data_IF_712460132330
#
_entry.id   IF_712460132330
#
_cell.length_a   1.000
_cell.length_b   1.000
_cell.length_c   1.000
_cell.angle_alpha   90.00
_cell.angle_beta   90.00
_cell.angle_gamma   90.00
#
_symmetry.space_group_name_H-M   'P 1'
#
loop_
_entity.id
_entity.type
_entity.pdbx_description
1 polymer ?
#
# COMPACT_ATOMS: atom_id res chain seq x y z
N UNK A 1 -11.86 17.67 9.11
CA UNK A 1 -11.09 16.30 8.44
C UNK A 1 -10.63 14.93 9.32
N UNK A 2 -11.55 14.11 9.28
CA UNK A 2 -11.20 12.88 9.72
C UNK A 2 -9.63 12.15 9.20
N UNK A 3 -8.57 12.70 9.80
CA UNK A 3 -7.14 12.28 9.23
C UNK A 3 -7.28 10.75 9.03
N UNK A 4 -7.45 9.72 9.87
CA UNK A 4 -7.55 8.25 10.28
C UNK A 4 -8.02 7.80 8.95
N UNK A 5 -9.13 8.20 7.97
CA UNK A 5 -10.10 7.98 6.75
C UNK A 5 -9.06 7.90 5.92
N UNK A 6 -7.58 8.48 5.98
CA UNK A 6 -6.88 8.19 4.80
C UNK A 6 -5.60 7.02 4.89
N UNK A 7 -5.95 6.64 6.42
CA UNK A 7 -4.81 5.46 6.46
C UNK A 7 -5.24 4.55 6.30
N UNK A 8 -4.07 3.67 5.40
CA UNK A 8 -3.99 2.07 5.83
C UNK A 8 -3.23 1.68 6.58
N UNK A 9 -3.58 1.31 8.13
CA UNK A 9 -2.41 1.20 9.11
C UNK A 9 -1.75 -0.25 9.18
N UNK A 10 -0.75 -0.24 8.50
CA UNK A 10 0.11 -1.37 8.73
C UNK A 10 0.86 -2.03 9.47
N UNK A 11 0.12 -3.35 9.80
CA UNK A 11 0.72 -4.44 10.56
C UNK A 11 1.21 -5.49 9.80
N UNK A 12 2.54 -5.24 9.68
CA UNK A 12 3.23 -6.16 8.34
C UNK A 12 4.82 -6.15 9.13
N UNK A 13 4.91 -6.65 10.23
CA UNK A 13 6.42 -6.85 10.98
C UNK A 13 6.72 -8.19 11.36
N UNK A 14 7.31 -8.69 10.34
CA UNK A 14 7.34 -10.36 10.16
C UNK A 14 7.53 -10.83 11.21
N UNK A 15 8.16 -10.24 12.67
CA UNK A 15 8.46 -11.42 14.06
C UNK A 15 6.91 -11.14 14.67
N UNK A 16 6.18 -10.20 14.34
CA UNK A 16 4.89 -10.05 15.12
C UNK A 16 4.11 -11.48 15.52
N UNK A 17 3.92 -11.62 16.59
CA UNK A 17 3.16 -12.85 17.19
C UNK A 17 1.58 -12.35 17.18
N UNK A 18 0.80 -13.41 16.35
CA UNK A 18 -0.95 -13.49 16.82
C UNK A 18 -1.75 -12.31 17.37
N UNK A 19 -0.70 -11.64 19.04
CA UNK A 19 -1.80 -11.64 19.80
C UNK A 19 -1.10 -9.90 19.27
N UNK A 20 -0.13 -10.13 19.36
CA UNK A 20 -0.09 -7.81 18.58
C UNK A 20 -0.33 -8.23 17.35
N UNK A 21 -0.28 -9.15 16.48
CA UNK A 21 -1.70 -8.70 15.40
C UNK A 21 -2.86 -7.89 15.68
N UNK A 22 -3.15 -8.89 16.31
CA UNK A 22 -4.87 -8.58 17.02
C UNK A 22 -4.75 -7.22 18.08
N UNK A 23 -3.76 -6.83 18.76
CA UNK A 23 -3.98 -5.60 19.72
C UNK A 23 -3.77 -4.57 18.36
N UNK A 24 -3.14 -4.77 17.22
CA UNK A 24 -2.43 -3.70 16.11
C UNK A 24 -3.65 -3.50 15.87
N UNK A 25 -4.52 -3.93 15.16
CA UNK A 25 -6.12 -4.23 14.20
C UNK A 25 -6.95 -3.74 14.94
N UNK A 26 -7.18 -4.06 16.44
CA UNK A 26 -8.38 -3.54 17.39
C UNK A 26 -8.14 -1.62 17.68
N UNK A 27 -6.58 -1.82 17.73
CA UNK A 27 -6.52 -0.12 17.78
C UNK A 27 -6.31 0.85 17.22
N UNK A 28 -6.40 0.31 15.73
CA UNK A 28 -6.34 0.82 14.60
C UNK A 28 -8.36 0.85 14.06
N UNK A 29 -9.42 -0.13 14.71
CA UNK A 29 -10.52 -0.03 14.69
C UNK A 29 -10.59 1.42 15.26
N UNK A 30 -10.16 1.09 16.93
CA UNK A 30 -10.68 2.11 17.43
C UNK A 30 -10.64 3.79 17.27
N UNK A 31 -9.62 4.04 16.32
CA UNK A 31 -9.75 5.34 16.03
C UNK A 31 -10.35 5.74 14.57
N UNK A 32 -11.34 4.63 14.06
CA UNK A 32 -11.37 4.86 12.86
C UNK A 32 -10.31 4.42 11.47
N UNK A 33 -9.24 3.96 11.62
CA UNK A 33 -8.61 3.83 10.36
C UNK A 33 -9.60 3.66 8.49
N UNK A 34 -9.53 3.65 7.89
CA UNK A 34 -10.03 3.29 6.49
C UNK A 34 -9.99 1.87 6.49
N UNK A 35 -8.24 1.40 6.54
CA UNK A 35 -8.47 0.00 6.27
C UNK A 35 -6.84 -0.59 7.53
N UNK A 36 -7.11 -2.05 7.77
CA UNK A 36 -6.04 -2.70 8.15
C UNK A 36 -5.46 -3.72 7.24
N UNK A 37 -3.59 -3.29 6.46
CA UNK A 37 -2.85 -3.54 5.47
C UNK A 37 -2.20 -4.51 6.65
N UNK A 38 -2.71 -5.61 6.28
CA UNK A 38 -1.75 -6.99 6.87
C UNK A 38 -1.02 -7.82 6.44
N UNK A 39 -0.35 -9.19 6.78
CA UNK A 39 0.41 -10.27 5.75
C UNK A 39 -1.04 -10.95 5.38
N UNK A 40 -0.23 -11.59 4.28
CA UNK A 40 -0.90 -13.23 3.84
C UNK A 40 -1.89 -13.81 5.12
N UNK A 41 -0.93 -14.37 5.85
CA UNK A 41 -1.10 -15.15 6.72
C UNK A 41 -2.12 -14.68 8.03
N UNK A 42 -2.25 -13.34 7.86
CA UNK A 42 -3.33 -12.57 8.80
C UNK A 42 -4.64 -12.46 8.15
N UNK A 43 -4.51 -12.24 7.12
CA UNK A 43 -6.01 -11.79 6.42
C UNK A 43 -7.49 -12.59 7.21
N UNK A 44 -7.48 -13.65 7.34
CA UNK A 44 -8.70 -14.02 8.18
C UNK A 44 -9.16 -13.86 9.56
N UNK A 45 -7.69 -13.10 10.53
CA UNK A 45 -7.87 -13.24 11.34
C UNK A 45 -8.22 -11.59 11.28
N UNK A 46 -7.62 -10.60 10.72
CA UNK A 46 -8.05 -8.93 10.64
C UNK A 46 -9.28 -9.23 9.86
N UNK A 47 -10.57 -10.04 8.79
CA UNK A 47 -11.42 -10.09 8.60
C UNK A 47 -12.36 -10.07 9.59
N UNK A 48 -12.25 -11.05 10.45
CA UNK A 48 -12.58 -11.46 11.68
C UNK A 48 -12.78 -10.31 12.82
N UNK A 49 -12.11 -9.76 12.51
CA UNK A 49 -11.77 -8.51 13.82
C UNK A 49 -12.76 -7.25 13.29
N UNK A 50 -12.44 -7.13 11.76
CA UNK A 50 -13.00 -5.77 11.84
C UNK A 50 -14.51 -5.99 10.88
N UNK A 51 -14.91 -6.97 10.85
CA UNK A 51 -16.27 -7.39 10.92
C UNK A 51 -17.19 -6.47 11.25
N UNK A 52 -18.15 -5.62 10.84
CA UNK A 52 -19.39 -4.74 11.41
C UNK A 52 -18.71 -3.41 11.85
N UNK A 53 -17.45 -3.05 11.05
CA UNK A 53 -16.77 -2.02 11.84
C UNK A 53 -16.95 -1.32 10.30
N UNK A 54 -16.26 0.06 10.68
CA UNK A 54 -16.26 1.11 8.95
C UNK A 54 -14.08 0.48 8.23
N UNK A 55 -13.93 -0.22 9.21
CA UNK A 55 -11.99 -0.58 8.66
C UNK A 55 -12.28 -1.86 8.11
N UNK A 56 -12.27 -1.88 6.40
CA UNK A 56 -11.92 -2.91 6.21
C UNK A 56 -10.09 -3.58 6.12
N UNK A 57 -10.46 -4.78 5.35
CA UNK A 57 -8.91 -5.23 5.41
C UNK A 57 -8.46 -5.10 3.98
N UNK A 58 -6.91 -4.76 4.08
CA UNK A 58 -5.52 -4.58 2.89
C UNK A 58 -4.92 -5.49 3.24
N UNK A 59 -4.11 -5.96 1.79
CA UNK A 59 -3.01 -6.86 2.47
C UNK A 59 -2.34 -6.69 1.34
N UNK A 60 -1.17 -7.07 1.97
CA UNK A 60 0.57 -7.36 0.67
C UNK A 60 0.50 -8.37 -0.38
N UNK A 61 1.05 -7.75 -1.01
CA UNK A 61 1.44 -8.96 -1.74
C UNK A 61 2.97 -9.05 -2.46
N UNK A 62 3.62 -10.29 -2.58
CA UNK A 62 4.99 -10.36 -2.89
C UNK A 62 5.68 -8.84 -2.38
N UNK A 63 5.52 -9.01 -1.11
CA UNK A 63 6.51 -7.97 -0.17
C UNK A 63 7.33 -8.29 0.77
N UNK A 64 8.33 -8.13 1.16
CA UNK A 64 8.68 -6.61 0.25
C UNK A 64 9.49 -6.41 -0.88
N UNK A 65 9.47 -7.47 -1.69
CA UNK A 65 10.76 -7.40 -2.66
C UNK A 65 10.26 -7.63 -4.30
N UNK A 66 9.14 -7.90 -4.86
CA UNK A 66 8.41 -7.82 -5.91
C UNK A 66 8.66 -8.88 -6.99
N UNK A 67 9.86 -9.74 -6.90
CA UNK A 67 10.36 -10.89 -7.11
C UNK A 67 9.69 -12.38 -7.82
N UNK A 68 8.94 -12.24 -7.17
CA UNK A 68 7.80 -13.48 -6.99
C UNK A 68 7.32 -14.19 -8.60
N UNK A 69 7.76 -13.12 -9.59
CA UNK A 69 7.52 -13.17 -10.90
C UNK A 69 5.53 -13.37 -11.23
N UNK A 70 5.46 -13.82 -12.39
CA UNK A 70 3.99 -13.17 -13.03
C UNK A 70 2.76 -14.57 -12.00
N UNK A 71 3.10 -15.51 -12.47
CA UNK A 71 2.31 -16.86 -12.10
C UNK A 71 2.01 -16.78 -10.29
N UNK A 72 3.50 -16.39 -9.84
CA UNK A 72 2.95 -16.59 -8.37
C UNK A 72 2.44 -15.38 -7.78
N UNK A 73 2.31 -13.99 -8.38
CA UNK A 73 1.50 -13.14 -7.93
C UNK A 73 0.25 -13.17 -8.34
N UNK A 74 0.05 -13.96 -9.24
CA UNK A 74 -1.48 -14.10 -9.86
C UNK A 74 -2.13 -15.23 -9.09
N UNK A 75 -1.27 -15.93 -8.87
CA UNK A 75 -1.99 -17.11 -7.45
C UNK A 75 -2.55 -16.40 -5.99
N UNK A 76 -1.38 -15.94 -5.99
CA UNK A 76 -1.69 -15.28 -4.43
C UNK A 76 -2.58 -13.73 -4.26
N UNK A 77 -3.04 -13.33 -5.86
CA UNK A 77 -3.94 -12.31 -6.07
C UNK A 77 -5.11 -13.05 -6.19
N UNK A 78 -5.72 -14.16 -6.61
CA UNK A 78 -6.77 -14.86 -6.73
C UNK A 78 -7.15 -14.97 -5.67
N UNK A 79 -5.97 -15.97 -4.68
CA UNK A 79 -6.17 -16.53 -3.21
C UNK A 79 -6.66 -15.39 -1.90
N UNK A 80 -5.89 -14.11 -2.20
CA UNK A 80 -5.97 -13.04 -1.40
C UNK A 80 -7.53 -12.45 -1.62
N UNK A 81 -8.10 -12.27 -2.75
CA UNK A 81 -9.27 -11.82 -3.30
C UNK A 81 -10.05 -12.65 -3.16
N UNK A 82 -9.91 -13.93 -2.83
CA UNK A 82 -10.80 -15.13 -2.83
C UNK A 82 -11.65 -15.14 -1.18
N UNK A 83 -10.60 -14.45 -0.59
CA UNK A 83 -10.92 -14.62 0.86
C UNK A 83 -11.74 -13.12 1.53
N UNK A 84 -12.35 -12.39 0.11
CA UNK A 84 -13.22 -11.42 0.95
C UNK A 84 -12.18 -9.95 1.49
N UNK A 85 -10.59 -9.82 1.14
CA UNK A 85 -9.87 -8.11 1.57
C UNK A 85 -10.70 -7.43 0.49
N UNK A 86 -10.42 -6.20 0.62
CA UNK A 86 -10.70 -5.60 -0.28
C UNK A 86 -10.17 -4.03 -1.13
N UNK A 87 -8.66 -4.07 -0.40
CA UNK A 87 -7.67 -3.76 -1.17
C UNK A 87 -6.19 -4.81 -1.08
N UNK A 88 -5.71 -5.06 -2.17
CA UNK A 88 -4.63 -5.94 -2.44
C UNK A 88 -3.56 -4.48 -2.59
N UNK A 89 -2.09 -4.56 -1.84
CA UNK A 89 -1.01 -3.81 -2.09
C UNK A 89 0.19 -4.69 -2.67
N UNK A 90 0.66 -4.96 -4.10
CA UNK A 90 1.24 -5.52 -4.77
C UNK A 90 2.84 -4.63 -4.80
N UNK A 91 4.01 -5.31 -4.61
CA UNK A 91 5.24 -5.08 -4.46
C UNK A 91 5.08 -5.39 -6.77
N UNK A 92 5.88 -4.20 -7.13
CA UNK A 92 6.25 -4.27 -8.87
C UNK A 92 7.63 -4.76 -8.63
N UNK A 93 7.94 -5.78 -9.65
CA UNK A 93 9.11 -5.84 -10.14
C UNK A 93 9.92 -4.45 -10.34
N UNK A 94 10.39 -4.12 -9.20
CA UNK A 94 11.38 -2.84 -9.55
C UNK A 94 12.89 -3.08 -10.05
N UNK A 95 13.38 -4.25 -9.77
CA UNK A 95 14.18 -4.82 -10.80
C UNK A 95 14.32 -4.39 -11.94
N UNK A 96 13.27 -5.76 -12.91
CA UNK A 96 12.76 -5.43 -13.99
C UNK A 96 12.59 -4.00 -14.59
N UNK A 97 12.15 -2.83 -13.88
CA UNK A 97 11.91 -1.33 -13.88
C UNK A 97 13.09 -1.08 -14.15
N UNK A 98 13.54 -0.58 -13.46
CA UNK A 98 15.25 -0.69 -13.37
C UNK A 98 15.77 -0.68 -14.79
N UNK A 99 16.37 -1.76 -14.95
CA UNK A 99 16.24 -2.57 -16.51
C UNK A 99 15.97 -1.99 -17.59
N UNK A 100 14.82 -1.34 -17.32
CA UNK A 100 13.74 -1.21 -18.69
C UNK A 100 12.65 -2.06 -19.24
N UNK A 101 12.57 -3.08 -18.33
CA UNK A 101 11.87 -4.43 -18.94
C UNK A 101 10.26 -3.73 -18.88
N UNK A 102 9.72 -2.61 -18.66
CA UNK A 102 8.77 -2.33 -18.58
C UNK A 102 7.22 -3.84 -18.84
N UNK A 103 7.28 -3.90 -20.16
CA UNK A 103 6.59 -5.38 -20.61
C UNK A 103 6.43 -6.17 -19.47
N UNK A 104 7.73 -6.62 -19.01
CA UNK A 104 7.41 -7.70 -17.72
C UNK A 104 6.65 -6.88 -16.42
N UNK A 105 7.38 -6.07 -16.54
CA UNK A 105 6.17 -5.00 -15.14
C UNK A 105 4.73 -4.89 -15.37
N UNK A 106 4.55 -4.82 -16.46
CA UNK A 106 3.13 -4.40 -17.27
C UNK A 106 2.43 -6.12 -16.97
N UNK A 107 2.69 -7.05 -17.09
CA UNK A 107 2.32 -8.53 -17.69
C UNK A 107 2.39 -8.50 -15.81
N UNK A 108 2.78 -8.66 -15.09
CA UNK A 108 2.95 -9.22 -13.34
C UNK A 108 1.43 -7.91 -12.93
N UNK A 109 1.91 -7.12 -12.97
CA UNK A 109 0.77 -5.90 -12.58
C UNK A 109 -0.86 -6.83 -13.59
N UNK A 110 -1.15 -6.62 -14.65
CA UNK A 110 -2.35 -6.96 -15.42
C UNK A 110 -2.51 -8.49 -14.94
N UNK A 111 -1.83 -9.12 -14.53
CA UNK A 111 -2.07 -10.51 -14.17
C UNK A 111 -2.89 -10.10 -12.76
N UNK A 112 -2.06 -9.64 -12.33
CA UNK A 112 -2.84 -9.56 -10.54
C UNK A 112 -4.11 -8.47 -10.67
N UNK A 113 -4.12 -7.73 -11.37
CA UNK A 113 -5.45 -6.75 -11.28
C UNK A 113 -6.51 -7.46 -12.16
N UNK A 114 -6.33 -8.28 -13.16
CA UNK A 114 -7.52 -8.98 -13.80
C UNK A 114 -7.73 -10.31 -12.78
N UNK A 115 -6.96 -11.01 -11.57
CA UNK A 115 -7.80 -11.67 -10.66
C UNK A 115 -8.16 -10.73 -9.01
N UNK A 116 -7.91 -9.46 -9.28
CA UNK A 116 -8.48 -8.72 -8.21
C UNK A 116 -9.86 -8.35 -8.33
N UNK A 117 -10.06 -7.87 -9.54
CA UNK A 117 -10.90 -6.65 -9.70
C UNK A 117 -12.06 -8.26 -10.25
N UNK A 118 -12.01 -9.63 -10.50
CA UNK A 118 -12.89 -10.59 -10.61
C UNK A 118 -14.35 -10.46 -9.33
N UNK A 119 -13.52 -9.39 -8.21
CA UNK A 119 -14.08 -9.75 -7.36
C UNK A 119 -14.42 -8.65 -6.31
N UNK A 120 -13.89 -7.38 -7.33
CA UNK A 120 -13.87 -5.88 -6.85
C UNK A 120 -13.28 -5.59 -5.88
N UNK A 121 -12.11 -6.17 -5.86
CA UNK A 121 -11.04 -6.13 -5.49
C UNK A 121 -9.79 -5.19 -6.13
N UNK A 122 -9.29 -3.74 -5.21
CA UNK A 122 -8.76 -2.85 -5.30
C UNK A 122 -7.08 -3.36 -5.31
N UNK A 123 -6.40 -2.78 -6.34
CA UNK A 123 -5.06 -2.87 -6.69
C UNK A 123 -4.17 -1.63 -6.58
N UNK A 124 -3.40 -1.92 -5.30
CA UNK A 124 -2.59 -1.08 -5.26
C UNK A 124 -0.80 -1.32 -5.78
N UNK A 125 -0.37 -0.71 -6.33
CA UNK A 125 1.18 -1.05 -6.90
C UNK A 125 2.23 -0.19 -6.43
N UNK A 126 2.98 -1.17 -5.48
CA UNK A 126 4.39 -0.26 -4.88
C UNK A 126 5.61 -0.58 -5.44
N UNK A 127 5.93 1.22 -5.98
CA UNK A 127 7.19 1.22 -6.99
C UNK A 127 8.56 0.70 -5.90
N UNK A 128 8.60 0.89 -4.93
CA UNK A 128 9.57 1.00 -3.95
C UNK A 128 10.49 2.31 -4.38
N UNK A 129 9.91 3.75 -4.43
CA UNK A 129 10.69 4.48 -5.04
C UNK A 129 11.82 4.81 -4.85
N UNK A 130 12.57 4.47 -3.59
CA UNK A 130 14.26 5.08 -3.51
C UNK A 130 14.97 3.94 -4.13
N UNK A 131 14.12 3.10 -4.83
CA UNK A 131 14.99 2.13 -6.25
C UNK A 131 14.92 2.71 -7.54
N UNK A 132 14.20 4.27 -7.74
CA UNK A 132 14.24 4.64 -8.75
C UNK A 132 14.11 5.69 -8.83
N UNK A 133 14.70 6.80 -10.41
CA UNK A 133 14.80 8.02 -10.68
C UNK A 133 13.43 8.10 -11.32
N UNK A 134 12.76 9.78 -11.24
CA UNK A 134 12.22 9.77 -11.54
C UNK A 134 11.22 9.65 -12.73
N UNK A 135 12.07 9.79 -13.27
CA UNK A 135 11.72 9.36 -14.40
C UNK A 135 10.82 7.79 -15.00
N UNK A 136 11.64 6.95 -14.17
CA UNK A 136 11.22 5.72 -13.86
C UNK A 136 9.75 5.31 -13.26
N UNK A 137 9.95 6.93 -12.44
CA UNK A 137 8.53 7.03 -11.46
C UNK A 137 7.64 7.24 -12.43
N UNK A 138 7.64 7.97 -13.58
CA UNK A 138 6.46 8.43 -13.84
C UNK A 138 6.08 7.29 -15.15
N UNK A 139 6.97 6.73 -15.43
CA UNK A 139 6.71 5.81 -16.65
C UNK A 139 6.08 4.41 -15.93
N UNK A 140 6.66 4.08 -14.51
CA UNK A 140 6.19 2.99 -13.42
C UNK A 140 4.25 3.51 -13.49
N UNK A 141 4.04 5.01 -13.41
CA UNK A 141 2.62 5.32 -13.15
C UNK A 141 2.27 5.02 -14.78
N UNK A 142 2.36 5.13 -15.46
CA UNK A 142 1.81 5.02 -17.09
C UNK A 142 1.58 3.45 -16.92
N UNK A 143 2.29 2.58 -16.72
CA UNK A 143 2.14 1.23 -16.63
C UNK A 143 1.07 1.06 -16.45
N UNK A 144 1.33 1.44 -14.63
CA UNK A 144 0.07 1.33 -13.75
C UNK A 144 -1.21 1.33 -14.65
N UNK A 145 -1.51 2.35 -15.23
CA UNK A 145 -2.54 3.06 -15.66
C UNK A 145 -3.18 1.81 -16.90
N UNK A 146 -1.63 1.40 -17.50
CA UNK A 146 -2.34 0.54 -18.76
C UNK A 146 -2.65 -0.59 -18.51
N UNK A 147 -1.88 -0.84 -17.21
CA UNK A 147 -2.22 -2.27 -17.07
C UNK A 147 -3.65 -2.26 -16.28
N UNK A 148 -4.63 -1.43 -15.28
CA UNK A 148 -5.87 -1.15 -14.73
C UNK A 148 -5.83 -1.00 -13.20
N UNK A 149 -4.13 -1.01 -13.55
CA UNK A 149 -4.81 -0.68 -11.48
C UNK A 149 -5.00 0.87 -10.62
N UNK A 150 -6.02 0.39 -9.73
CA UNK A 150 -6.77 1.75 -9.26
C UNK A 150 -5.24 2.83 -8.10
N UNK A 151 -4.56 1.94 -8.27
CA UNK A 151 -2.98 3.11 -7.18
C UNK A 151 -1.81 2.49 -7.53
N UNK A 152 -0.92 3.95 -7.62
CA UNK A 152 0.25 3.79 -7.16
C UNK A 152 0.83 4.36 -5.70
N UNK A 153 1.63 3.09 -5.37
CA UNK A 153 2.07 3.34 -4.10
C UNK A 153 3.53 3.44 -3.94
N UNK A 154 4.21 4.72 -3.05
CA UNK A 154 5.48 4.68 -3.00
C UNK A 154 6.65 3.83 -2.76
N UNK A 155 6.35 3.37 -1.54
CA UNK A 155 6.98 2.57 -1.06
C UNK A 155 6.69 1.12 0.00
N UNK A 156 7.89 0.26 0.00
CA UNK A 156 7.13 -0.88 1.24
C UNK A 156 7.06 -0.12 2.97
N UNK A 157 8.43 0.36 3.27
CA UNK A 157 9.30 0.61 3.92
C UNK A 157 10.25 -0.07 4.81
N UNK A 158 10.17 -1.21 4.10
CA UNK A 158 11.76 -2.10 4.51
C UNK A 158 12.84 -2.02 3.45
N UNK A 159 12.75 -1.64 2.82
CA UNK A 159 14.02 -1.70 1.60
C UNK A 159 14.79 0.27 1.79
N UNK A 160 14.86 0.44 3.01
CA UNK A 160 15.38 1.91 3.41
C UNK A 160 15.17 2.88 2.50
N UNK A 161 14.23 3.38 2.82
CA UNK A 161 13.41 4.03 1.99
C UNK A 161 12.18 4.62 2.66
N UNK A 162 11.18 5.46 1.91
CA UNK A 162 9.96 6.11 2.32
C UNK A 162 9.48 7.01 1.37
N UNK A 163 8.48 8.04 1.02
CA UNK A 163 7.84 8.70 0.34
C UNK A 163 8.75 9.97 0.79
N UNK A 164 8.50 10.58 -0.50
CA UNK A 164 9.32 12.03 -0.75
C UNK A 164 8.50 12.75 -1.77
N UNK A 165 8.56 14.35 -1.24
CA UNK A 165 7.61 15.18 -1.91
C UNK A 165 7.62 14.95 -3.58
N UNK A 166 8.77 14.89 -3.69
CA UNK A 166 9.52 14.84 -5.51
C UNK A 166 8.34 13.79 -6.49
N UNK A 167 9.17 12.67 -5.02
CA UNK A 167 8.54 11.02 -5.75
C UNK A 167 6.74 11.28 -5.53
N UNK A 168 6.39 11.52 -5.17
CA UNK A 168 4.66 12.01 -4.70
C UNK A 168 3.93 12.93 -5.73
N UNK A 169 4.95 14.03 -5.96
CA UNK A 169 4.52 14.80 -6.61
C UNK A 169 4.89 14.92 -8.42
N UNK A 170 5.64 13.45 -8.42
CA UNK A 170 5.59 12.98 -10.10
C UNK A 170 4.77 11.81 -10.15
N UNK A 171 4.06 11.27 -9.23
CA UNK A 171 3.39 10.12 -9.53
C UNK A 171 2.16 11.27 -9.56
N UNK A 172 1.99 12.15 -9.14
CA UNK A 172 0.69 12.64 -8.77
C UNK A 172 0.25 13.33 -10.22
N UNK A 173 1.56 14.81 -11.08
CA UNK A 173 1.53 14.87 -12.44
C UNK A 173 1.47 13.91 -13.40
N UNK A 174 1.91 12.67 -13.09
CA UNK A 174 1.92 11.58 -14.51
C UNK A 174 0.69 11.38 -14.09
N UNK A 175 -0.27 11.03 -13.00
CA UNK A 175 -1.76 10.17 -12.88
C UNK A 175 -2.27 11.34 -13.51
N UNK A 176 -2.78 12.91 -13.21
CA UNK A 176 -3.93 13.57 -13.74
C UNK A 176 -4.95 12.92 -13.30
N UNK A 177 -5.47 12.63 -12.32
CA UNK A 177 -6.36 11.51 -12.14
C UNK A 177 -7.04 10.80 -12.47
N UNK A 178 -6.61 10.01 -13.04
CA UNK A 178 -6.53 8.73 -14.06
C UNK A 178 -6.08 7.43 -13.04
N UNK A 179 -5.28 7.34 -12.10
CA UNK A 179 -5.10 6.57 -11.58
C UNK A 179 -4.39 7.52 -9.74
N UNK A 180 -5.23 7.43 -8.75
CA UNK A 180 -5.00 7.47 -7.25
C UNK A 180 -3.43 7.05 -6.63
N UNK A 181 -2.84 7.96 -5.99
CA UNK A 181 -1.92 8.05 -5.31
C UNK A 181 -2.02 7.58 -3.83
N UNK A 182 -0.82 6.68 -3.01
CA UNK A 182 -0.73 6.33 -2.00
C UNK A 182 0.70 6.44 -1.57
N UNK A 183 1.31 7.56 -0.93
CA UNK A 183 2.56 8.04 0.20
C UNK A 183 2.45 7.16 0.94
N UNK A 184 4.15 6.17 1.26
CA UNK A 184 3.57 5.13 2.15
C UNK A 184 5.21 5.12 2.52
N UNK A 185 5.38 4.86 3.90
CA UNK A 185 6.71 4.67 4.62
C UNK A 185 7.85 6.07 4.91
N UNK A 186 8.23 5.91 6.24
CA UNK A 186 8.67 7.68 6.67
C UNK A 186 7.78 8.67 7.38
N UNK A 187 6.23 8.45 7.35
CA UNK A 187 5.51 9.00 7.67
C UNK A 187 4.80 8.75 9.30
N UNK A 188 5.69 9.95 10.38
CA UNK A 188 5.62 9.47 11.65
C UNK A 188 4.75 10.74 12.40
N UNK A 189 4.25 11.81 11.71
CA UNK A 189 4.10 12.98 12.62
C UNK A 189 2.55 13.91 11.74
N UNK A 190 1.70 14.37 12.17
CA UNK A 190 0.78 14.87 11.69
C UNK A 190 0.94 15.55 10.39
N UNK A 191 1.91 16.87 10.74
CA UNK A 191 2.41 17.38 9.64
C UNK A 191 2.95 16.99 8.14
N UNK A 192 3.47 15.93 8.36
CA UNK A 192 3.68 14.69 7.25
C UNK A 192 2.70 14.55 6.50
N UNK A 193 1.66 13.36 7.11
CA UNK A 193 0.74 13.17 7.15
C UNK A 193 -0.43 14.46 6.12
N UNK A 194 -0.33 15.25 7.33
CA UNK A 194 -1.62 16.23 6.36
C UNK A 194 -0.96 16.97 5.20
N UNK A 195 0.50 17.25 5.27
CA UNK A 195 1.14 17.77 4.13
C UNK A 195 0.91 16.72 2.72
N UNK A 196 0.74 15.87 2.70
CA UNK A 196 0.51 14.81 1.95
C UNK A 196 -0.81 14.77 1.31
N UNK A 197 -1.83 14.78 2.25
CA UNK A 197 -3.07 15.16 1.90
C UNK A 197 -3.88 16.15 1.30
N UNK A 198 -2.94 17.21 1.69
CA UNK A 198 -2.61 18.64 1.37
C UNK A 198 -2.28 18.81 -0.12
N UNK A 199 -1.66 17.33 -0.79
CA UNK A 199 -1.15 17.65 -2.10
C UNK A 199 -2.01 16.92 -3.25
N UNK A 200 -3.19 16.33 -2.69
CA UNK A 200 -4.14 15.90 -3.10
C UNK A 200 -4.04 14.10 -3.38
N UNK A 201 -3.46 13.53 -2.04
CA UNK A 201 -3.51 12.19 -2.08
C UNK A 201 -4.50 11.17 -1.89
N UNK A 202 -4.90 10.07 -2.15
CA UNK A 202 -6.08 9.32 -1.88
C UNK A 202 -6.23 8.51 -0.64
N UNK A 203 -4.54 8.39 -0.04
CA UNK A 203 -4.20 7.38 0.66
C UNK A 203 -3.08 7.50 1.86
N UNK A 204 -2.77 7.05 2.74
CA UNK A 204 -1.31 6.91 3.43
C UNK A 204 -1.53 5.57 4.25
N UNK A 205 0.05 5.04 3.59
CA UNK A 205 0.29 4.13 4.46
C UNK A 205 1.00 4.55 5.57
N UNK A 206 0.71 4.51 7.02
CA UNK A 206 1.06 4.55 7.89
C UNK A 206 1.44 3.22 8.79
N UNK A 207 2.84 3.08 9.35
CA UNK A 207 2.92 1.81 10.21
C UNK A 207 1.93 2.29 11.45
N UNK A 208 1.52 0.68 11.65
CA UNK A 208 0.43 1.04 13.02
C UNK A 208 0.87 1.69 14.22
N UNK A 209 1.91 1.63 14.86
CA UNK A 209 2.61 2.61 15.57
C UNK A 209 3.05 3.86 15.51
N UNK A 210 2.39 4.37 14.41
CA UNK A 210 2.53 5.44 14.50
C UNK A 210 1.13 6.23 13.70
N UNK A 211 0.17 5.44 13.51
CA UNK A 211 -1.02 5.87 13.73
C UNK A 211 -1.61 7.14 14.62
N UNK A 212 -2.20 6.32 16.01
CA UNK A 212 -2.58 6.89 16.78
C UNK A 212 -2.04 8.31 17.13
N UNK A 213 -0.63 8.47 17.25
CA UNK A 213 0.02 9.35 17.33
C UNK A 213 -0.14 10.74 16.54
N UNK A 214 -0.29 10.19 15.25
CA UNK A 214 -0.80 11.57 14.10
C UNK A 214 -2.23 11.53 14.03
N UNK A 215 -3.33 10.66 14.41
CA UNK A 215 -4.46 11.21 15.09
C UNK A 215 -4.36 12.00 16.10
N UNK A 216 -4.05 11.87 16.87
CA UNK A 216 -4.22 13.27 18.22
C UNK A 216 -3.19 14.25 18.31
N UNK A 217 -2.88 14.62 16.63
CA UNK A 217 -1.59 15.21 16.29
C UNK A 217 -0.46 15.21 16.47
N UNK A 218 0.21 14.88 17.00
CA UNK A 218 1.57 14.56 17.07
C UNK A 218 2.53 13.79 16.47
N UNK A 219 3.58 12.81 17.03
CA UNK A 219 4.83 12.16 16.35
C UNK A 219 4.84 11.08 17.13
N UNK A 220 5.07 9.78 16.31
CA UNK A 220 5.89 8.65 16.62
C UNK A 220 7.16 8.68 16.61
N UNK A 221 8.32 8.41 17.36
CA UNK A 221 9.57 7.58 17.66
C UNK A 221 9.92 6.69 16.77
N UNK A 222 9.22 5.65 17.16
CA UNK A 222 9.31 4.47 16.71
C UNK A 222 9.48 4.31 14.65
N UNK A 223 10.49 3.49 14.51
CA UNK A 223 11.42 2.84 13.65
C UNK A 223 9.73 1.88 12.92
N UNK A 224 9.44 1.90 11.59
CA UNK A 224 8.81 0.77 10.91
C UNK A 224 9.79 -0.38 11.20
#
# INVERSE_FOLDING_TARGET
MNIARYFDSAVLKPDMMPEQVEAAIRESISFDSYSVCVRGCDIDRALKLTAGTNTVVSCVLDFPYGYGGVEAKRAAAKAYAGKGVKDIDMVMNYGAARGGAWDVVEEEIRAVVEEAHKRDVIVKVIFETSQLDLDQIRKATEVCISAGADFVKTSTGFNGGGATVEAVQAMLDTAKGRIKVKPSGGIRNYETAKMYVDMGVDRLGIGYTSCRPIVEGGSSTEAY
#
